data_IF_992904262364
#
_entry.id   IF_992904262364
#
_cell.length_a   1.000
_cell.length_b   1.000
_cell.length_c   1.000
_cell.angle_alpha   90.00
_cell.angle_beta   90.00
_cell.angle_gamma   90.00
#
_symmetry.space_group_name_H-M   'P 1'
#
loop_
_entity.id
_entity.type
_entity.pdbx_description
1 polymer ?
#
# COMPACT_ATOMS: atom_id res chain seq x y z
N UNK A 1 -16.61 15.05 16.86
CA UNK A 1 -17.10 15.08 15.36
C UNK A 1 -16.16 15.75 14.91
N UNK A 2 -15.13 15.57 14.04
CA UNK A 2 -14.59 16.59 13.10
C UNK A 2 -15.47 17.04 11.85
N UNK A 3 -16.11 18.34 11.95
CA UNK A 3 -16.74 18.97 10.80
C UNK A 3 -16.33 19.29 10.21
N UNK A 4 -15.64 18.71 8.49
CA UNK A 4 -15.18 19.14 7.62
C UNK A 4 -16.22 19.79 6.53
N UNK A 5 -16.72 20.25 7.04
CA UNK A 5 -18.16 20.76 6.50
C UNK A 5 -17.74 22.68 6.11
N UNK A 6 -16.85 22.93 6.39
CA UNK A 6 -16.80 24.16 5.96
C UNK A 6 -15.27 25.32 5.67
N UNK A 7 -14.54 23.84 4.97
CA UNK A 7 -13.61 24.25 4.62
C UNK A 7 -13.75 24.89 2.97
N UNK A 8 -13.71 26.44 2.75
CA UNK A 8 -13.81 27.04 1.35
C UNK A 8 -12.90 25.77 0.24
N UNK A 9 -13.68 25.43 -0.98
CA UNK A 9 -12.55 24.31 -2.12
C UNK A 9 -11.30 25.37 -2.97
N UNK A 10 -10.01 24.86 -1.75
CA UNK A 10 -9.18 25.94 -2.69
C UNK A 10 -9.07 25.35 -4.16
N UNK A 11 -9.00 26.50 -4.61
CA UNK A 11 -8.60 26.37 -6.16
C UNK A 11 -7.43 25.19 -6.09
N UNK A 12 -7.31 24.26 -6.93
CA UNK A 12 -6.23 23.09 -6.76
C UNK A 12 -5.15 23.82 -7.19
N UNK A 13 -3.95 23.54 -5.82
CA UNK A 13 -2.47 23.73 -6.50
C UNK A 13 -1.91 23.21 -7.22
N UNK A 14 -1.74 23.44 -8.23
CA UNK A 14 -0.18 22.23 -9.15
C UNK A 14 0.44 21.25 -8.54
N UNK A 15 0.61 21.68 -7.12
CA UNK A 15 1.18 20.76 -6.56
C UNK A 15 0.55 19.21 -6.09
N UNK A 16 0.96 18.07 -6.73
CA UNK A 16 0.53 17.14 -6.13
C UNK A 16 0.93 16.21 -5.18
N UNK A 17 0.17 15.87 -4.92
CA UNK A 17 0.28 14.92 -3.27
C UNK A 17 0.15 13.64 -3.60
N UNK A 18 0.78 12.68 -3.14
CA UNK A 18 0.31 11.36 -3.11
C UNK A 18 1.17 10.33 -1.82
N UNK A 19 0.26 9.88 -1.06
CA UNK A 19 0.65 9.27 -0.22
C UNK A 19 0.78 7.61 -0.86
N UNK A 20 1.79 7.25 -0.65
CA UNK A 20 2.97 5.93 -0.78
C UNK A 20 3.14 5.29 0.09
N UNK A 21 3.50 3.93 -0.16
CA UNK A 21 4.11 3.03 0.64
C UNK A 21 3.11 2.91 2.12
N UNK A 22 2.06 3.74 2.51
CA UNK A 22 1.51 3.70 3.63
C UNK A 22 0.57 2.49 4.11
N UNK A 23 0.64 2.11 5.47
CA UNK A 23 -0.28 1.39 5.92
C UNK A 23 -1.61 1.77 6.61
N UNK A 24 -2.47 2.04 5.67
CA UNK A 24 -3.58 2.57 6.26
C UNK A 24 -4.74 2.09 7.12
N UNK A 25 -4.35 0.48 7.12
CA UNK A 25 -4.61 0.13 8.39
C UNK A 25 -4.39 0.32 10.15
N UNK A 26 -3.44 0.94 10.02
CA UNK A 26 -2.66 1.18 11.31
C UNK A 26 -3.75 2.28 11.77
N UNK A 27 -4.12 3.07 11.14
CA UNK A 27 -5.36 4.48 11.24
C UNK A 27 -6.40 3.72 11.32
N UNK A 28 -6.79 3.26 10.04
CA UNK A 28 -8.07 2.74 9.82
C UNK A 28 -8.39 1.44 9.79
N UNK A 29 -8.54 0.52 11.01
CA UNK A 29 -8.39 -0.76 10.69
C UNK A 29 -9.74 -1.63 9.93
N UNK A 30 -10.53 -1.07 10.18
CA UNK A 30 -11.73 -1.93 9.75
C UNK A 30 -11.81 -1.65 7.86
N UNK A 31 -10.56 -0.52 7.35
CA UNK A 31 -10.46 -0.92 5.80
C UNK A 31 -9.92 -1.97 5.59
N UNK A 32 -9.44 -3.25 6.85
CA UNK A 32 -8.90 -4.65 6.13
C UNK A 32 -10.04 -5.17 5.56
N UNK A 33 -10.76 -5.49 6.17
CA UNK A 33 -11.60 -6.04 5.62
C UNK A 33 -12.53 -6.26 4.51
N UNK A 34 -12.31 -5.38 3.75
CA UNK A 34 -12.49 -4.59 2.18
C UNK A 34 -11.43 -4.96 1.76
N UNK A 35 -10.31 -6.00 1.84
CA UNK A 35 -9.61 -6.62 1.05
C UNK A 35 -8.99 -8.02 1.47
N UNK A 36 -9.50 -8.83 0.16
CA UNK A 36 -8.76 -10.14 -0.06
C UNK A 36 -7.41 -10.02 -0.20
N UNK A 37 -6.93 -10.98 0.56
CA UNK A 37 -5.40 -10.76 0.11
C UNK A 37 -5.51 -12.87 -0.40
N UNK A 38 -4.93 -12.33 -1.37
CA UNK A 38 -4.63 -13.47 -2.50
C UNK A 38 -3.88 -15.25 -1.90
N UNK A 39 -4.24 -16.07 -2.50
CA UNK A 39 -3.73 -17.31 -1.79
C UNK A 39 -2.01 -17.15 -2.27
N UNK A 40 -1.23 -16.38 -3.15
CA UNK A 40 -0.40 -16.55 -3.52
C UNK A 40 0.46 -15.76 -2.86
N UNK A 41 0.22 -14.82 -2.06
CA UNK A 41 0.77 -14.08 -0.61
C UNK A 41 1.75 -14.68 -0.11
N UNK A 42 0.55 -15.92 0.51
CA UNK A 42 1.55 -17.21 1.11
C UNK A 42 2.36 -18.43 0.21
N UNK A 43 2.35 -18.10 -0.86
CA UNK A 43 3.30 -19.04 -1.28
C UNK A 43 4.75 -18.65 -1.47
N UNK A 44 5.58 -20.14 -0.17
CA UNK A 44 6.56 -20.34 0.35
C UNK A 44 7.33 -20.78 -0.38
N UNK A 45 8.89 -21.03 -0.23
CA UNK A 45 9.86 -21.67 -0.93
C UNK A 45 10.36 -21.31 -2.18
N UNK A 46 9.73 -20.32 -2.89
CA UNK A 46 10.66 -19.48 -4.26
C UNK A 46 11.79 -19.37 -4.08
N UNK A 47 11.88 -18.98 -2.44
CA UNK A 47 12.73 -17.69 -2.46
C UNK A 47 14.16 -18.70 -1.91
N UNK A 48 14.13 -19.97 -1.50
CA UNK A 48 14.87 -20.62 -0.74
C UNK A 48 16.69 -20.77 -1.71
N UNK A 49 16.78 -20.48 -2.87
CA UNK A 49 18.11 -20.23 -3.54
C UNK A 49 18.66 -18.95 -3.10
N UNK A 50 17.20 -18.21 -3.32
CA UNK A 50 17.88 -16.75 -2.99
C UNK A 50 18.58 -16.24 -1.37
N UNK A 51 19.64 -16.64 -1.23
CA UNK A 51 20.42 -16.58 -0.20
C UNK A 51 20.15 -14.40 0.03
N UNK A 52 20.02 -13.62 -0.17
CA UNK A 52 19.65 -12.33 0.06
C UNK A 52 18.01 -12.11 0.27
N UNK A 53 17.21 -12.54 -0.10
CA UNK A 53 15.73 -12.80 0.22
C UNK A 53 15.71 -13.26 1.87
N UNK A 54 14.91 -12.30 2.44
CA UNK A 54 14.23 -12.33 3.73
C UNK A 54 12.83 -12.23 3.58
N UNK A 55 11.84 -13.32 4.15
CA UNK A 55 10.23 -13.05 3.85
C UNK A 55 10.14 -11.82 5.64
N UNK A 56 9.16 -10.91 5.47
CA UNK A 56 8.54 -9.96 6.06
C UNK A 56 8.54 -11.04 7.57
N UNK A 57 8.74 -9.88 8.59
CA UNK A 57 9.53 -11.01 10.13
C UNK A 57 8.39 -10.15 10.87
N UNK A 58 6.55 -11.35 10.83
CA UNK A 58 5.44 -10.44 11.43
C UNK A 58 4.77 -11.67 10.99
N UNK A 59 3.85 -11.77 12.17
CA UNK A 59 2.88 -12.55 11.74
C UNK A 59 2.37 -13.43 10.56
N UNK A 60 1.77 -12.30 10.05
CA UNK A 60 1.37 -12.83 8.73
C UNK A 60 1.75 -13.08 7.54
N UNK A 61 3.40 -12.49 7.85
CA UNK A 61 4.86 -12.71 6.84
C UNK A 61 4.03 -11.75 5.64
N UNK A 62 3.63 -10.82 5.78
CA UNK A 62 3.21 -9.66 4.77
C UNK A 62 3.30 -8.36 5.19
N UNK A 63 3.49 -7.64 4.25
CA UNK A 63 3.88 -6.11 4.29
C UNK A 63 2.19 -5.57 3.46
N UNK A 64 1.64 -4.54 3.96
CA UNK A 64 0.73 -3.84 3.40
C UNK A 64 0.84 -2.70 3.09
N UNK A 65 0.39 -2.00 2.17
CA UNK A 65 0.86 -0.46 1.51
C UNK A 65 -0.46 -0.43 0.86
N UNK A 66 -0.79 0.83 0.91
CA UNK A 66 -1.55 1.71 0.31
C UNK A 66 -0.87 2.50 -0.40
N UNK A 67 -1.78 2.98 -1.96
CA UNK A 67 -1.42 4.41 -2.77
C UNK A 67 -2.57 5.06 -3.12
N UNK A 68 -2.61 6.39 -2.74
CA UNK A 68 -3.43 7.16 -2.91
C UNK A 68 -2.83 8.22 -3.31
N UNK A 69 -3.73 8.91 -4.51
CA UNK A 69 -3.16 10.10 -5.60
C UNK A 69 -4.22 10.67 -6.49
N UNK A 70 -3.76 11.41 -6.90
CA UNK A 70 -4.48 12.13 -8.03
C UNK A 70 -4.11 11.49 -9.40
N UNK A 71 -4.62 11.94 -10.68
CA UNK A 71 -4.48 10.91 -11.93
C UNK A 71 -2.90 11.44 -12.08
N UNK A 72 -2.20 10.72 -12.97
CA UNK A 72 -0.57 11.14 -13.65
C UNK A 72 0.13 11.06 -12.00
N UNK A 73 -0.21 10.53 -10.91
CA UNK A 73 1.25 10.15 -9.81
C UNK A 73 1.98 8.81 -10.33
N UNK A 74 3.62 9.27 -10.50
CA UNK A 74 4.46 8.64 -10.93
C UNK A 74 5.19 8.08 -9.72
N UNK A 75 5.77 7.05 -9.36
CA UNK A 75 6.56 5.88 -8.51
C UNK A 75 7.61 6.05 -9.66
N UNK A 76 8.63 6.76 -9.42
CA UNK A 76 10.24 6.51 -10.10
C UNK A 76 10.63 5.02 -10.40
N UNK A 77 11.34 5.00 -11.78
CA UNK A 77 12.10 2.78 -11.44
C UNK A 77 12.41 2.73 -10.13
N UNK A 78 12.12 1.85 -9.73
CA UNK A 78 13.19 1.05 -8.30
C UNK A 78 12.84 -0.09 -8.24
N UNK A 79 13.48 -1.17 -7.20
CA UNK A 79 13.62 -2.69 -7.06
C UNK A 79 13.13 -2.34 -5.47
N UNK A 80 12.25 -3.41 -4.93
CA UNK A 80 12.16 -3.59 -3.84
C UNK A 80 12.34 -4.87 -2.95
N UNK A 81 12.85 -5.16 -1.73
CA UNK A 81 13.76 -6.19 -1.55
C UNK A 81 12.64 -7.08 -1.13
N UNK A 82 11.11 -7.38 -1.25
CA UNK A 82 10.74 -8.38 -1.04
C UNK A 82 9.07 -8.37 -2.58
N UNK A 83 9.05 -9.93 -2.67
CA UNK A 83 8.03 -9.81 -3.60
C UNK A 83 6.79 -9.21 -3.48
N UNK A 84 6.34 -8.87 -4.56
CA UNK A 84 4.94 -7.79 -4.47
C UNK A 84 3.57 -8.19 -4.95
N UNK A 85 2.60 -8.08 -4.55
CA UNK A 85 1.28 -8.09 -4.92
C UNK A 85 0.82 -6.53 -5.18
N UNK A 86 0.66 -6.25 -6.42
CA UNK A 86 0.06 -5.09 -6.69
C UNK A 86 -1.14 -5.08 -7.22
N UNK A 87 -2.39 -4.56 -6.17
CA UNK A 87 -4.01 -5.14 -6.29
C UNK A 87 -4.88 -3.78 -6.67
N UNK A 88 -5.71 -3.42 -7.34
CA UNK A 88 -6.34 -1.87 -7.55
C UNK A 88 -7.55 -2.54 -6.81
N UNK A 89 -8.33 -1.69 -6.59
CA UNK A 89 -9.96 -1.46 -6.02
C UNK A 89 -10.70 -1.86 -7.12
N UNK A 90 -11.55 -3.07 -6.87
CA UNK A 90 -12.28 -3.47 -7.37
C UNK A 90 -13.69 -3.04 -7.56
#
# INVERSE_FOLDING_TARGET
MLDFEDQPAQLPSDEKHYLAQHNLFIQFPDLRDDILVPDYAYATGFYKHLPDYKPPNNEEGIIFNHWLGPENTISPAHIDPYNNLYGLPV
#
